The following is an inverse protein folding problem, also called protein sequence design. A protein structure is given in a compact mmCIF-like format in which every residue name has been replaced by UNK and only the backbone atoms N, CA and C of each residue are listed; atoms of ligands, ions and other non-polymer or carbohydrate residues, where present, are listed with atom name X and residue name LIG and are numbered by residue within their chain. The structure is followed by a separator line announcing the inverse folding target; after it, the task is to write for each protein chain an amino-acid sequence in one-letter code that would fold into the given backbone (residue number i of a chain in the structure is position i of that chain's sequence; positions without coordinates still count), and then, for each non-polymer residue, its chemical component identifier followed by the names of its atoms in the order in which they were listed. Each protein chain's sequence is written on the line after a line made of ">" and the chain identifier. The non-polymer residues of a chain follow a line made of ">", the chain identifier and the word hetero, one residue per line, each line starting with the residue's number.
data_IF_359415345911
#
_entry.id   IF_359415345911
#
_cell.length_a   1.000
_cell.length_b   1.000
_cell.length_c   1.000
_cell.angle_alpha   90.00
_cell.angle_beta   90.00
_cell.angle_gamma   90.00
#
_symmetry.space_group_name_H-M   'P 1'
#
loop_
_entity.id
_entity.type
_entity.pdbx_description
1 polymer ?
#
# COMPACT_ATOMS: atom_id res chain seq x y z
N UNK A 1 14.02 4.24 11.48
CA UNK A 1 14.49 3.18 10.28
C UNK A 1 12.30 2.79 10.42
N UNK A 2 11.47 2.99 9.37
CA UNK A 2 10.14 2.73 9.25
C UNK A 2 10.24 1.69 8.09
N UNK A 3 9.99 0.21 8.98
CA UNK A 3 10.06 -1.40 8.11
C UNK A 3 8.29 -1.24 7.86
N UNK A 4 8.44 -0.67 6.72
CA UNK A 4 7.19 -1.25 5.74
C UNK A 4 7.22 -2.35 4.83
N UNK A 5 6.79 -3.76 5.39
CA UNK A 5 7.27 -5.24 4.61
C UNK A 5 5.88 -4.70 3.26
N UNK A 6 6.87 -4.75 1.88
CA UNK A 6 5.43 -5.48 0.96
C UNK A 6 6.50 -6.42 0.80
N UNK A 7 5.98 -7.94 1.32
CA UNK A 7 6.38 -9.31 1.08
C UNK A 7 7.49 -9.62 1.43
N UNK A 8 8.27 -10.66 2.33
CA UNK A 8 9.37 -10.89 2.25
C UNK A 8 10.02 -11.30 0.95
N UNK A 9 9.64 -11.27 -0.39
CA UNK A 9 10.15 -11.61 -1.37
C UNK A 9 9.97 -10.10 -2.18
N UNK A 10 10.36 -9.19 -1.66
CA UNK A 10 10.73 -7.47 -2.66
C UNK A 10 11.20 -6.62 -1.89
N UNK A 11 11.82 -6.63 -1.24
CA UNK A 11 13.30 -6.19 -0.05
C UNK A 11 14.17 -5.87 -1.47
N UNK A 12 14.08 -4.87 -2.46
CA UNK A 12 15.10 -4.35 -2.98
C UNK A 12 16.19 -3.38 -2.48
N UNK A 13 17.25 -4.59 -1.62
CA UNK A 13 18.21 -3.46 -1.14
C UNK A 13 19.36 -2.50 -2.30
N UNK A 14 18.24 -1.29 -2.69
CA UNK A 14 18.56 -0.35 -3.57
C UNK A 14 19.90 0.22 -3.13
N UNK A 15 20.93 0.21 -3.28
CA UNK A 15 22.17 1.67 -3.24
C UNK A 15 22.12 2.16 -4.17
N UNK A 16 21.45 3.53 -4.39
CA UNK A 16 21.25 3.90 -5.41
C UNK A 16 22.30 5.41 -4.96
N UNK A 17 23.25 5.16 -6.35
CA UNK A 17 24.54 6.03 -7.04
C UNK A 17 23.84 7.39 -6.09
N UNK A 18 24.88 7.98 -5.14
CA UNK A 18 25.21 8.97 -4.44
C UNK A 18 25.22 10.10 -5.57
N UNK A 19 24.77 11.60 -5.52
CA UNK A 19 24.50 12.84 -6.74
C UNK A 19 26.18 12.98 -6.83
N UNK A 20 26.43 13.08 -7.39
CA UNK A 20 28.45 13.90 -7.87
C UNK A 20 28.50 14.77 -6.59
N UNK A 21 29.69 14.48 -6.22
CA UNK A 21 30.31 15.64 -4.70
C UNK A 21 30.29 17.20 -5.88
N UNK A 22 29.71 18.21 -5.37
CA UNK A 22 29.89 18.75 -5.05
C UNK A 22 31.54 20.01 -5.43
N UNK A 23 31.95 20.15 -6.37
CA UNK A 23 33.95 20.66 -6.13
C UNK A 23 34.22 21.58 -5.23
N UNK A 24 34.47 20.74 -4.33
CA UNK A 24 35.12 21.43 -2.86
C UNK A 24 36.81 22.10 -3.44
N UNK A 25 36.66 23.52 -3.05
CA UNK A 25 37.77 24.02 -3.33
C UNK A 25 39.17 23.56 -2.55
N UNK A 26 40.13 23.16 -3.25
CA UNK A 26 40.99 22.74 -2.69
C UNK A 26 42.11 23.69 -1.61
N UNK A 27 42.29 23.26 -0.26
CA UNK A 27 43.23 23.26 0.76
C UNK A 27 43.67 22.24 1.25
N UNK A 28 45.13 22.10 0.98
CA UNK A 28 46.22 21.54 1.14
C UNK A 28 47.14 21.81 2.50
N UNK A 29 47.10 20.96 3.74
CA UNK A 29 48.50 21.32 3.89
C UNK A 29 49.13 19.61 4.11
N UNK A 30 50.44 19.79 4.19
CA UNK A 30 51.56 18.57 4.35
C UNK A 30 51.60 17.27 5.23
N UNK A 31 52.05 16.05 4.99
CA UNK A 31 52.19 14.97 5.75
C UNK A 31 53.32 14.87 6.90
N UNK A 32 53.07 14.42 7.95
CA UNK A 32 53.54 13.85 9.18
C UNK A 32 53.45 12.60 9.39
N UNK A 33 55.11 11.91 8.70
CA UNK A 33 55.29 10.21 8.94
C UNK A 33 55.71 9.93 10.60
N UNK A 34 55.24 8.94 10.97
CA UNK A 34 56.54 7.99 11.52
C UNK A 34 56.01 6.69 11.71
N UNK A 35 57.35 5.81 11.17
CA UNK A 35 57.13 4.19 11.94
C UNK A 35 56.72 3.93 13.31
N UNK A 36 56.28 2.70 13.56
CA UNK A 36 57.01 1.57 14.22
C UNK A 36 56.64 0.09 14.19
N UNK A 37 57.04 -0.52 13.85
CA UNK A 37 57.32 -2.09 13.97
C UNK A 37 56.89 -2.39 15.74
N UNK A 38 56.41 -3.82 15.66
CA UNK A 38 56.96 -4.36 16.79
C UNK A 38 55.81 -5.52 16.90
N UNK A 39 56.21 -6.80 16.85
CA UNK A 39 55.79 -8.07 17.45
C UNK A 39 54.65 -8.96 18.17
N UNK A 40 54.54 -10.06 17.22
CA UNK A 40 54.24 -11.55 18.05
C UNK A 40 53.53 -12.00 19.15
N UNK A 41 52.53 -12.41 19.36
CA UNK A 41 52.30 -13.55 19.96
C UNK A 41 51.23 -14.60 19.55
N UNK A 42 51.94 -16.29 19.45
CA UNK A 42 50.93 -17.46 19.09
C UNK A 42 50.09 -17.51 20.36
N UNK A 43 48.95 -18.02 20.07
CA UNK A 43 48.46 -19.10 21.14
C UNK A 43 47.92 -20.11 20.18
N UNK A 44 48.08 -20.93 20.13
CA UNK A 44 47.22 -22.49 19.64
C UNK A 44 46.73 -22.52 20.63
N UNK A 45 45.00 -22.46 21.06
CA UNK A 45 44.11 -23.77 21.39
C UNK A 45 43.46 -24.23 20.70
N UNK A 46 43.40 -25.75 20.56
CA UNK A 46 42.56 -26.37 19.83
C UNK A 46 41.82 -26.17 20.69
N UNK A 47 40.33 -26.29 20.32
CA UNK A 47 39.15 -27.10 20.58
C UNK A 47 38.17 -27.48 19.51
N UNK A 48 37.63 -29.00 19.11
CA UNK A 48 36.56 -29.59 19.33
C UNK A 48 36.08 -29.32 18.31
N UNK A 49 35.89 -29.96 16.76
CA UNK A 49 34.35 -29.54 16.26
C UNK A 49 33.34 -29.89 16.69
N UNK A 50 32.04 -29.26 16.25
CA UNK A 50 30.82 -29.66 15.94
C UNK A 50 30.55 -29.85 14.99
N UNK A 51 29.91 -31.06 14.44
CA UNK A 51 29.48 -31.25 13.15
C UNK A 51 28.30 -30.11 12.69
N UNK A 52 28.25 -29.27 12.32
CA UNK A 52 27.40 -28.24 11.79
C UNK A 52 26.36 -29.15 10.28
N UNK A 53 25.40 -29.63 10.63
CA UNK A 53 24.53 -29.18 9.59
C UNK A 53 24.35 -28.72 8.58
N UNK A 54 24.97 -28.85 7.47
CA UNK A 54 24.90 -27.90 6.69
C UNK A 54 23.44 -27.76 5.97
N UNK A 55 22.55 -26.87 6.69
CA UNK A 55 21.57 -26.46 6.03
C UNK A 55 22.00 -24.89 4.94
N UNK A 56 22.05 -25.46 3.68
CA UNK A 56 21.84 -24.64 2.62
C UNK A 56 21.05 -23.12 2.83
N UNK A 57 21.12 -22.25 2.43
CA UNK A 57 20.16 -21.04 2.27
C UNK A 57 19.76 -21.47 0.91
N UNK A 58 18.45 -21.22 0.79
CA UNK A 58 17.75 -21.09 -0.52
C UNK A 58 18.76 -19.91 -1.01
N UNK A 59 19.65 -20.03 -1.92
CA UNK A 59 20.11 -18.99 -3.11
C UNK A 59 18.62 -18.11 -3.36
N UNK A 60 18.35 -16.99 -2.79
CA UNK A 60 18.13 -15.99 -3.72
C UNK A 60 18.40 -15.26 -5.04
N UNK A 61 17.82 -16.08 -5.69
CA UNK A 61 18.56 -15.61 -6.94
C UNK A 61 18.23 -13.97 -7.14
N UNK A 62 19.28 -13.67 -7.49
CA UNK A 62 19.31 -11.61 -7.63
C UNK A 62 18.10 -11.69 -8.82
N UNK A 63 16.85 -11.44 -8.21
CA UNK A 63 15.65 -10.82 -9.60
C UNK A 63 16.66 -10.29 -10.33
N UNK A 64 17.09 -9.76 -11.40
CA UNK A 64 17.17 -9.45 -12.30
C UNK A 64 16.31 -7.70 -12.79
N UNK A 65 16.82 -6.52 -12.40
CA UNK A 65 16.01 -5.89 -12.21
C UNK A 65 16.40 -4.13 -13.51
N UNK A 66 16.19 -3.61 -13.61
CA UNK A 66 16.00 -2.63 -14.37
C UNK A 66 15.30 -1.00 -13.95
N UNK A 67 16.38 -0.36 -13.38
CA UNK A 67 15.43 1.53 -13.28
C UNK A 67 15.30 1.76 -14.62
N UNK A 68 14.25 1.82 -15.03
CA UNK A 68 13.81 2.88 -16.05
C UNK A 68 13.70 4.53 -16.41
N UNK A 69 13.12 4.53 -14.81
CA UNK A 69 13.48 6.46 -14.28
C UNK A 69 12.99 6.61 -12.66
N UNK A 70 13.97 7.41 -12.60
CA UNK A 70 13.90 8.11 -11.59
C UNK A 70 14.13 9.76 -11.08
N UNK A 71 12.79 10.38 -10.84
CA UNK A 71 12.44 11.75 -11.00
C UNK A 71 11.84 12.30 -9.59
N UNK A 72 12.23 13.32 -8.85
CA UNK A 72 11.61 14.23 -8.05
C UNK A 72 11.23 15.10 -8.69
N UNK A 73 9.67 14.80 -8.19
CA UNK A 73 8.38 15.99 -8.08
C UNK A 73 8.42 16.90 -6.52
N UNK A 74 7.34 17.68 -6.66
CA UNK A 74 7.34 18.72 -5.69
C UNK A 74 6.76 17.15 -4.15
N UNK A 75 6.30 16.01 -4.20
CA UNK A 75 5.43 15.21 -3.44
C UNK A 75 6.74 14.48 -3.68
N UNK A 76 7.16 13.46 -4.17
CA UNK A 76 7.54 12.49 -4.45
C UNK A 76 8.96 11.96 -5.33
N UNK A 77 9.89 11.26 -4.42
CA UNK A 77 11.05 10.59 -5.40
C UNK A 77 10.24 9.82 -6.05
N UNK A 78 10.30 9.57 -7.31
CA UNK A 78 9.44 8.29 -8.21
C UNK A 78 10.45 7.54 -8.80
N UNK A 79 10.48 6.61 -8.74
CA UNK A 79 11.27 5.42 -8.95
C UNK A 79 10.17 4.20 -9.74
N UNK A 80 10.87 4.21 -10.91
CA UNK A 80 9.62 3.33 -12.55
C UNK A 80 10.94 1.89 -11.94
N UNK A 81 10.82 0.66 -11.78
CA UNK A 81 11.72 -0.54 -11.78
C UNK A 81 10.90 -1.61 -12.67
N UNK A 82 11.72 -2.07 -13.64
CA UNK A 82 11.41 -2.80 -14.52
C UNK A 82 11.85 -4.52 -14.11
N UNK A 83 11.23 -5.34 -13.79
CA UNK A 83 11.43 -6.97 -13.42
C UNK A 83 11.31 -7.50 -14.62
N UNK A 84 11.31 -8.95 -14.90
CA UNK A 84 11.19 -10.38 -15.75
C UNK A 84 9.83 -10.35 -14.95
N UNK A 85 9.16 -10.00 -14.05
CA UNK A 85 7.70 -10.09 -13.32
C UNK A 85 6.71 -8.96 -14.18
N UNK A 86 7.13 -7.78 -13.61
CA UNK A 86 6.59 -6.81 -13.03
C UNK A 86 7.14 -5.34 -13.55
N UNK A 87 6.51 -4.15 -13.90
CA UNK A 87 6.91 -2.90 -13.53
C UNK A 87 6.40 -2.24 -11.82
N UNK A 88 7.04 -1.90 -11.42
CA UNK A 88 7.37 -1.72 -9.64
C UNK A 88 7.37 -0.18 -9.55
N UNK A 89 6.54 0.74 -9.19
CA UNK A 89 6.40 2.37 -8.72
C UNK A 89 7.21 1.85 -7.22
N UNK A 90 7.90 2.92 -6.93
CA UNK A 90 8.38 3.07 -5.49
C UNK A 90 8.86 4.42 -5.71
N UNK A 91 7.98 5.11 -4.26
CA UNK A 91 8.25 6.22 -3.80
C UNK A 91 8.51 6.92 -2.54
N UNK A 92 8.96 7.80 -2.51
CA UNK A 92 9.25 8.68 -1.63
C UNK A 92 11.16 8.11 -1.16
N UNK A 93 11.28 8.27 0.30
CA UNK A 93 13.03 7.93 0.84
C UNK A 93 13.03 6.11 1.09
N UNK A 94 11.93 5.51 1.17
CA UNK A 94 11.75 4.40 1.72
C UNK A 94 11.46 3.13 1.32
N UNK A 95 11.69 3.79 -0.26
CA UNK A 95 11.74 2.67 -0.96
C UNK A 95 10.71 1.54 -1.13
N UNK A 96 9.65 1.87 -0.57
CA UNK A 96 8.39 0.77 -0.53
C UNK A 96 8.19 0.81 -1.82
N UNK A 97 7.13 -0.23 -2.28
CA UNK A 97 6.33 -0.36 -3.33
C UNK A 97 5.54 0.13 -3.03
N UNK A 98 4.85 0.87 -4.21
CA UNK A 98 3.27 1.82 -3.85
C UNK A 98 2.35 1.51 -5.09
N UNK A 99 3.09 0.79 -6.32
CA UNK A 99 2.18 0.19 -7.43
C UNK A 99 2.98 -1.28 -7.33
N UNK A 100 2.06 -1.58 -8.18
CA UNK A 100 2.57 -2.79 -9.16
C UNK A 100 1.93 -3.44 -10.09
N UNK A 101 2.28 -3.35 -11.43
CA UNK A 101 1.95 -3.94 -12.76
C UNK A 101 2.48 -5.21 -12.79
N UNK A 102 1.64 -6.67 -12.63
CA UNK A 102 2.23 -7.66 -13.26
C UNK A 102 2.21 -7.62 -14.74
N UNK A 103 2.88 -8.48 -15.20
CA UNK A 103 3.20 -8.71 -16.67
C UNK A 103 2.18 -9.73 -17.31
N UNK A 104 2.21 -11.31 -16.41
CA UNK A 104 1.40 -12.20 -16.78
C UNK A 104 0.27 -12.61 -15.56
N UNK A 105 0.16 -11.84 -14.77
CA UNK A 105 -0.75 -12.06 -13.92
C UNK A 105 -1.78 -10.66 -13.37
N UNK A 106 -2.90 -10.78 -12.99
CA UNK A 106 -3.63 -9.68 -12.86
C UNK A 106 -3.15 -9.49 -11.10
N UNK A 107 -3.29 -10.77 -10.25
CA UNK A 107 -3.58 -10.72 -9.04
C UNK A 107 -2.01 -10.16 -8.74
N UNK A 108 -2.29 -9.29 -7.36
CA UNK A 108 -1.08 -9.12 -6.74
C UNK A 108 -0.35 -9.53 -5.58
N UNK A 109 -1.84 -10.37 -5.13
CA UNK A 109 -1.39 -10.96 -3.55
C UNK A 109 -1.25 -10.08 -2.71
N UNK A 110 -1.60 -8.75 -2.98
CA UNK A 110 -1.32 -7.81 -2.14
C UNK A 110 -2.87 -7.17 -1.42
N UNK A 111 -2.47 -5.95 -1.14
CA UNK A 111 -3.90 -5.35 -0.10
C UNK A 111 -4.83 -4.76 -1.53
N UNK A 112 -4.35 -4.43 -2.40
CA UNK A 112 -5.00 -4.07 -3.68
C UNK A 112 -6.03 -4.72 -4.51
N UNK A 113 -5.51 -5.79 -4.26
CA UNK A 113 -6.67 -7.21 -4.34
C UNK A 113 -7.84 -7.06 -3.99
N UNK A 114 -8.03 -6.80 -2.54
CA UNK A 114 -9.23 -6.63 -2.09
C UNK A 114 -10.06 -5.28 -2.47
N UNK A 115 -9.24 -4.54 -2.94
CA UNK A 115 -10.30 -3.22 -3.30
C UNK A 115 -11.41 -3.69 -4.38
N UNK A 116 -10.79 -4.52 -5.06
CA UNK A 116 -11.49 -4.89 -5.96
C UNK A 116 -13.18 -6.31 -5.83
N UNK A 117 -13.03 -6.46 -4.27
CA UNK A 117 -14.31 -6.48 -3.39
C UNK A 117 -15.27 -5.71 -3.34
N UNK A 118 -15.00 -4.68 -3.26
CA UNK A 118 -16.12 -3.41 -3.16
C UNK A 118 -17.23 -3.24 -4.37
N UNK A 119 -17.14 -4.05 -5.09
CA UNK A 119 -18.10 -3.41 -6.40
C UNK A 119 -19.61 -3.57 -6.26
N UNK A 120 -19.38 -5.05 -5.48
CA UNK A 120 -21.20 -5.63 -5.25
C UNK A 120 -21.76 -5.69 -4.51
N UNK A 121 -20.79 -4.57 -3.39
CA UNK A 121 -21.73 -4.90 -1.86
C UNK A 121 -21.78 -2.75 -1.70
N UNK A 122 -21.91 -1.92 -2.81
CA UNK A 122 -22.19 -0.83 -3.28
C UNK A 122 -23.47 -0.64 -4.22
N UNK A 123 -24.24 0.66 -4.42
CA UNK A 123 -24.90 0.52 -5.16
C UNK A 123 -24.51 1.25 -6.49
N UNK A 124 -25.65 1.12 -7.59
CA UNK A 124 -24.71 1.42 -8.93
C UNK A 124 -23.83 2.41 -9.12
N UNK A 125 -22.75 2.91 -9.41
CA UNK A 125 -22.43 4.02 -10.11
C UNK A 125 -21.14 4.08 -10.01
N UNK A 126 -20.47 5.89 -10.03
CA UNK A 126 -18.91 5.96 -10.11
C UNK A 126 -17.97 5.60 -8.66
N UNK A 127 -16.61 4.65 -9.04
CA UNK A 127 -16.26 5.11 -7.94
C UNK A 127 -14.82 5.78 -7.53
N UNK A 128 -14.84 6.41 -6.73
CA UNK A 128 -13.82 6.82 -6.59
C UNK A 128 -12.63 6.06 -6.03
N UNK A 129 -11.07 6.16 -6.47
CA UNK A 129 -10.00 6.11 -5.73
C UNK A 129 -8.89 7.41 -5.66
N UNK A 130 -9.33 7.76 -4.26
CA UNK A 130 -8.19 8.65 -4.01
C UNK A 130 -6.71 8.46 -3.35
N UNK A 131 -5.89 8.69 -3.77
CA UNK A 131 -4.20 7.89 -4.39
C UNK A 131 -4.51 6.67 -5.38
N UNK A 132 -3.83 7.49 -6.70
CA UNK A 132 -3.93 6.29 -7.39
C UNK A 132 -3.12 5.71 -7.80
N UNK A 133 -1.73 6.48 -7.40
CA UNK A 133 -0.42 6.00 -7.75
C UNK A 133 -0.28 5.57 -8.94
N UNK A 134 0.30 4.30 -9.42
CA UNK A 134 0.60 3.77 -10.42
C UNK A 134 -0.65 3.10 -11.23
N UNK A 135 -1.89 3.14 -10.31
CA UNK A 135 -2.99 2.33 -10.93
C UNK A 135 -3.27 0.77 -10.39
N UNK A 136 -2.59 0.35 -9.78
CA UNK A 136 -2.67 -1.05 -9.54
C UNK A 136 -4.17 -1.38 -9.13
N UNK A 137 -4.91 -0.82 -8.40
CA UNK A 137 -6.07 -1.16 -8.09
C UNK A 137 -7.07 -1.26 -9.46
N UNK A 138 -7.17 0.35 -10.00
CA UNK A 138 -7.93 0.48 -11.39
C UNK A 138 -8.01 -0.43 -12.30
N UNK A 139 -6.48 -0.70 -12.79
CA UNK A 139 -6.19 -2.02 -13.48
C UNK A 139 -7.00 -3.34 -13.20
N UNK A 140 -7.28 -3.77 -12.14
CA UNK A 140 -7.30 -4.87 -11.61
C UNK A 140 -9.24 -4.83 -11.30
N UNK A 141 -9.76 -3.93 -11.26
CA UNK A 141 -10.78 -3.42 -11.38
C UNK A 141 -11.99 -2.98 -12.44
N UNK A 142 -11.14 -2.72 -13.05
CA UNK A 142 -11.56 -2.37 -14.96
C UNK A 142 -11.60 -4.04 -15.28
N UNK A 143 -11.03 -4.78 -15.35
CA UNK A 143 -10.93 -6.13 -15.61
C UNK A 143 -11.69 -6.93 -14.74
N UNK A 144 -11.72 -7.08 -13.92
CA UNK A 144 -12.85 -7.96 -13.27
C UNK A 144 -14.48 -7.38 -13.07
N UNK A 145 -14.56 -6.11 -13.87
CA UNK A 145 -15.48 -5.16 -13.81
C UNK A 145 -15.55 -4.04 -14.84
N UNK A 146 -15.65 -5.07 -15.92
CA UNK A 146 -15.73 -4.03 -17.29
C UNK A 146 -16.40 -2.71 -17.35
N UNK A 147 -17.45 -2.97 -16.66
CA UNK A 147 -18.37 -1.49 -16.91
C UNK A 147 -18.12 -0.44 -15.57
N UNK A 148 -17.46 -0.30 -15.23
CA UNK A 148 -17.14 0.67 -13.89
C UNK A 148 -16.35 1.72 -14.27
N UNK A 149 -17.27 2.83 -14.04
CA UNK A 149 -16.83 4.42 -14.32
C UNK A 149 -16.06 4.43 -12.77
N UNK A 150 -14.60 4.89 -13.07
CA UNK A 150 -13.57 4.73 -12.37
C UNK A 150 -13.43 6.59 -12.00
N UNK A 151 -13.21 6.95 -10.71
CA UNK A 151 -12.87 8.37 -10.79
C UNK A 151 -11.09 8.30 -9.86
N UNK A 152 -9.90 8.27 -10.65
CA UNK A 152 -8.89 8.49 -9.55
C UNK A 152 -8.29 9.95 -9.77
N UNK A 153 -7.81 9.94 -8.62
CA UNK A 153 -7.36 11.79 -7.79
C UNK A 153 -5.78 10.97 -7.43
N UNK A 154 -4.76 11.74 -8.06
CA UNK A 154 -3.40 11.71 -7.80
C UNK A 154 -2.79 13.41 -7.47
N UNK A 155 -2.07 13.66 -6.57
CA UNK A 155 -1.81 15.22 -6.07
C UNK A 155 -0.42 15.05 -7.26
N UNK A 156 0.25 13.98 -7.57
CA UNK A 156 1.11 13.91 -7.81
C UNK A 156 1.07 13.82 -9.86
N UNK A 157 1.47 15.17 -10.45
CA UNK A 157 1.44 15.28 -12.15
C UNK A 157 2.56 14.31 -12.92
N UNK A 158 3.35 14.57 -12.21
CA UNK A 158 4.67 13.80 -12.65
C UNK A 158 4.58 12.14 -12.33
N UNK A 159 4.18 11.61 -11.53
CA UNK A 159 3.59 10.61 -11.23
C UNK A 159 2.54 9.89 -11.72
N UNK A 160 1.28 10.55 -12.18
CA UNK A 160 0.28 10.15 -13.34
C UNK A 160 1.11 10.04 -15.22
N UNK A 161 1.62 10.80 -15.57
CA UNK A 161 2.49 11.37 -16.39
C UNK A 161 2.90 9.67 -17.00
N UNK A 162 4.35 9.68 -16.15
CA UNK A 162 5.22 8.45 -15.73
C UNK A 162 4.26 7.04 -16.00
N UNK A 163 3.15 6.73 -14.77
CA UNK A 163 2.06 5.99 -15.19
C UNK A 163 1.67 5.57 -16.06
N UNK A 164 1.39 6.64 -16.90
CA UNK A 164 0.77 6.32 -18.26
C UNK A 164 1.84 6.22 -18.89
N UNK A 165 3.32 5.82 -18.96
CA UNK A 165 4.24 5.45 -20.28
C UNK A 165 4.72 4.45 -19.45
N UNK A 166 4.92 3.82 -18.37
CA UNK A 166 5.34 2.71 -18.16
C UNK A 166 4.51 1.63 -17.03
N UNK A 167 3.60 2.22 -16.83
CA UNK A 167 1.84 1.54 -15.55
C UNK A 167 0.64 1.26 -16.48
N UNK A 168 0.80 1.36 -17.40
CA UNK A 168 -0.09 1.13 -18.40
C UNK A 168 -1.81 2.36 -18.30
N UNK A 169 -1.10 3.01 -17.55
CA UNK A 169 -2.37 4.00 -17.00
C UNK A 169 -3.70 4.62 -18.22
N UNK A 170 -2.60 4.91 -19.23
CA UNK A 170 -3.21 5.54 -20.71
C UNK A 170 -3.95 4.64 -21.59
N UNK A 171 -3.79 3.12 -21.11
CA UNK A 171 -4.91 2.29 -21.70
C UNK A 171 -6.25 1.88 -20.78
N UNK A 172 -6.10 2.30 -19.14
CA UNK A 172 -7.31 2.22 -18.94
C UNK A 172 -8.24 3.70 -18.91
N UNK A 173 -8.04 5.31 -19.15
CA UNK A 173 -8.48 6.01 -19.59
C UNK A 173 -9.54 5.63 -21.04
N UNK A 174 -8.83 4.82 -21.83
CA UNK A 174 -9.62 4.47 -23.33
C UNK A 174 -11.18 3.27 -22.35
N UNK A 175 -12.69 3.64 -23.18
CA UNK A 175 -13.46 3.04 -23.01
C UNK A 175 -13.15 1.55 -22.82
N UNK A 176 -13.54 0.48 -21.76
CA UNK A 176 -13.54 -1.17 -22.12
C UNK A 176 -14.73 -1.53 -23.24
N UNK A 177 -14.71 -2.75 -23.33
CA UNK A 177 -15.53 -3.13 -24.30
C UNK A 177 -17.34 -2.85 -23.33
N UNK A 178 -17.58 -2.95 -22.05
CA UNK A 178 -18.81 -2.61 -21.53
C UNK A 178 -18.68 -1.44 -21.08
N UNK A 179 -18.20 -0.26 -21.90
CA UNK A 179 -17.98 1.00 -21.54
C UNK A 179 -17.25 1.53 -20.44
N UNK A 180 -16.57 0.55 -19.58
CA UNK A 180 -16.23 1.37 -18.46
C UNK A 180 -15.00 2.23 -18.75
N UNK A 181 -14.51 2.33 -17.80
CA UNK A 181 -13.25 4.13 -18.10
C UNK A 181 -12.60 4.28 -16.79
N UNK A 182 -11.18 4.53 -16.98
CA UNK A 182 -10.53 5.49 -15.56
C UNK A 182 -10.86 7.11 -16.18
N UNK A 183 -11.30 7.82 -15.80
CA UNK A 183 -10.99 9.13 -15.41
C UNK A 183 -9.94 9.56 -14.57
N UNK A 184 -8.74 10.51 -15.08
CA UNK A 184 -7.45 11.08 -14.00
C UNK A 184 -7.81 12.02 -13.55
N UNK A 185 -7.96 12.28 -12.43
CA UNK A 185 -8.04 14.26 -11.83
C UNK A 185 -6.93 14.22 -11.16
N UNK A 186 -5.66 15.24 -11.60
CA UNK A 186 -5.00 16.03 -10.98
C UNK A 186 -5.29 17.10 -9.55
N UNK A 187 -4.92 16.20 -8.13
CA UNK A 187 -5.53 17.25 -7.20
C UNK A 187 -5.73 16.70 -6.09
N UNK A 188 -5.77 17.33 -4.74
CA UNK A 188 -5.44 17.32 -3.49
C UNK A 188 -7.44 16.38 -3.67
N UNK A 189 -7.38 15.34 -2.58
CA UNK A 189 -8.22 14.35 -2.87
C UNK A 189 -9.45 14.88 -1.50
N UNK A 190 -9.14 15.67 -0.94
CA UNK A 190 -9.30 16.26 0.37
C UNK A 190 -10.39 17.63 -0.17
N UNK A 191 -9.85 18.54 -1.18
CA UNK A 191 -10.57 19.25 -2.09
C UNK A 191 -12.02 19.43 -2.05
N UNK A 192 -12.83 20.20 -2.12
CA UNK A 192 -14.28 20.29 -2.84
C UNK A 192 -14.10 19.83 -4.26
N UNK A 193 -13.32 19.87 -4.62
CA UNK A 193 -13.49 19.70 -6.81
C UNK A 193 -13.31 18.39 -6.74
N UNK A 194 -12.80 17.59 -5.53
CA UNK A 194 -13.15 15.88 -5.56
C UNK A 194 -14.75 15.65 -5.50
N UNK A 195 -15.59 16.54 -5.03
CA UNK A 195 -17.00 15.75 -5.22
C UNK A 195 -17.30 15.69 -6.82
N UNK A 196 -18.84 14.81 -6.59
CA UNK A 196 -19.25 14.86 -8.12
C UNK A 196 -20.59 15.00 -7.92
N UNK A 197 -21.53 15.74 -8.54
CA UNK A 197 -23.05 15.35 -8.53
C UNK A 197 -23.03 14.24 -8.60
N UNK A 198 -24.12 14.33 -7.38
CA UNK A 198 -25.04 12.55 -6.95
C UNK A 198 -24.22 12.00 -5.96
N UNK A 199 -22.65 12.24 -5.94
CA UNK A 199 -21.93 10.98 -5.12
C UNK A 199 -21.45 10.22 -5.46
N UNK A 200 -20.26 9.79 -5.08
CA UNK A 200 -19.67 8.68 -5.27
C UNK A 200 -20.24 7.07 -4.87
N UNK A 201 -20.77 5.89 -5.64
CA UNK A 201 -21.12 4.44 -4.79
C UNK A 201 -20.19 4.21 -3.73
N UNK A 202 -18.86 4.30 -4.60
CA UNK A 202 -17.71 3.89 -3.32
C UNK A 202 -16.59 4.77 -3.39
N UNK A 203 -15.83 4.95 -2.19
CA UNK A 203 -14.31 5.58 -2.52
C UNK A 203 -13.72 4.68 -1.84
N UNK A 204 -12.20 4.19 -2.30
CA UNK A 204 -11.37 3.81 -2.27
C UNK A 204 -10.70 5.04 -2.01
N UNK A 205 -9.45 4.74 -0.55
CA UNK A 205 -9.17 5.70 0.06
C UNK A 205 -7.43 4.89 0.53
N UNK A 206 -6.57 5.39 -0.42
CA UNK A 206 -5.08 5.08 0.01
C UNK A 206 -4.12 5.63 -0.59
N UNK A 207 -4.16 6.79 0.29
CA UNK A 207 -3.67 8.07 0.21
C UNK A 207 -1.95 7.79 1.66
N UNK A 208 -0.95 7.93 1.18
CA UNK A 208 -0.05 7.75 1.47
C UNK A 208 1.38 9.07 1.62
N UNK A 209 1.87 9.47 2.56
CA UNK A 209 3.20 9.99 2.32
C UNK A 209 4.42 9.77 3.29
N UNK A 210 5.23 9.69 2.58
CA UNK A 210 7.14 9.12 3.75
C UNK A 210 6.33 7.81 3.99
N UNK A 211 5.76 7.04 3.00
CA UNK A 211 5.55 5.44 3.59
C UNK A 211 4.49 5.49 4.61
N UNK A 212 3.43 6.51 5.16
CA UNK A 212 2.61 6.83 6.44
C UNK A 212 1.17 6.98 5.29
N UNK A 213 0.47 6.53 6.21
CA UNK A 213 -0.69 7.33 6.40
C UNK A 213 -1.07 8.66 6.24
N UNK A 214 -1.51 9.41 5.75
CA UNK A 214 -1.64 10.74 6.14
C UNK A 214 -2.62 11.01 7.15
N UNK A 215 -1.85 12.30 7.93
CA UNK A 215 -2.25 12.67 9.38
C UNK A 215 -3.79 12.78 9.41
N UNK A 216 -4.29 13.51 8.32
CA UNK A 216 -5.82 13.77 8.15
C UNK A 216 -6.55 12.82 8.59
N UNK A 217 -6.13 11.56 8.32
CA UNK A 217 -6.91 10.59 8.22
C UNK A 217 -6.99 9.90 9.51
N UNK A 218 -6.21 10.65 10.30
CA UNK A 218 -6.43 10.15 11.66
C UNK A 218 -7.51 10.78 12.32
N UNK A 219 -8.00 11.83 11.65
CA UNK A 219 -8.80 12.55 12.50
C UNK A 219 -10.59 12.37 11.89
N UNK A 220 -11.27 12.21 12.51
CA UNK A 220 -12.87 11.99 12.47
C UNK A 220 -13.35 12.78 11.98
N UNK A 221 -13.39 14.30 11.50
CA UNK A 221 -13.87 15.10 11.13
C UNK A 221 -13.81 15.10 9.82
N UNK A 222 -12.37 14.97 8.92
CA UNK A 222 -11.75 14.29 7.99
C UNK A 222 -12.67 13.63 7.11
N UNK A 223 -12.80 12.22 7.79
CA UNK A 223 -13.97 10.83 7.65
C UNK A 223 -15.21 11.80 7.20
N UNK A 224 -15.74 12.77 8.08
CA UNK A 224 -17.30 13.08 7.81
C UNK A 224 -17.77 14.01 6.61
N UNK A 225 -16.27 14.93 6.16
CA UNK A 225 -16.16 16.01 4.92
C UNK A 225 -15.92 14.73 4.00
N UNK A 226 -15.00 13.40 4.06
CA UNK A 226 -15.03 12.69 2.87
C UNK A 226 -16.31 12.41 2.70
N UNK A 227 -17.57 11.83 3.93
CA UNK A 227 -18.83 11.29 3.54
C UNK A 227 -19.72 11.93 2.71
N UNK A 228 -19.46 13.03 2.85
CA UNK A 228 -20.22 14.26 2.45
C UNK A 228 -20.04 14.02 0.18
N UNK A 229 -18.97 13.15 -0.03
CA UNK A 229 -18.67 13.10 -1.28
C UNK A 229 -19.07 11.32 -1.83
N UNK A 230 -19.50 10.74 -0.94
CA UNK A 230 -20.77 9.65 -1.01
C UNK A 230 -22.22 9.85 -1.25
N UNK A 231 -22.62 8.81 -2.14
CA UNK A 231 -24.03 8.62 -2.49
C UNK A 231 -24.77 8.12 -1.16
N UNK A 232 -26.08 8.04 -1.44
CA UNK A 232 -26.83 7.29 -0.14
C UNK A 232 -26.51 5.79 -0.41
N UNK A 233 -26.39 5.36 0.68
CA UNK A 233 -25.99 3.68 0.94
C UNK A 233 -24.25 3.23 -0.09
N UNK A 234 -23.44 4.34 -0.31
CA UNK A 234 -21.78 4.34 -0.69
C UNK A 234 -21.54 4.01 0.23
N UNK A 235 -20.24 3.59 0.40
CA UNK A 235 -19.20 3.27 1.27
C UNK A 235 -17.79 3.46 0.93
N UNK A 236 -16.86 3.42 1.75
CA UNK A 236 -15.25 3.72 1.99
C UNK A 236 -14.43 2.24 1.87
N UNK A 237 -13.68 1.70 1.31
CA UNK A 237 -12.72 1.07 1.16
C UNK A 237 -11.57 1.24 1.34
N UNK A 238 -10.52 1.09 2.85
CA UNK A 238 -9.60 2.16 2.91
C UNK A 238 -8.30 1.48 3.28
N UNK A 239 -7.13 1.57 2.81
CA UNK A 239 -5.90 0.87 3.36
C UNK A 239 -5.01 1.84 4.53
N UNK A 240 -5.38 1.27 5.26
CA UNK A 240 -5.22 1.86 6.65
C UNK A 240 -3.53 2.17 7.64
N UNK A 241 -3.03 1.05 6.33
CA UNK A 241 -1.52 1.09 6.42
C UNK A 241 -1.22 -0.30 7.56
N UNK A 242 0.19 0.02 8.48
CA UNK A 242 0.38 -0.94 9.08
C UNK A 242 -0.01 -0.23 10.76
N UNK A 243 -0.17 -1.12 11.42
CA UNK A 243 -0.48 -0.94 12.87
C UNK A 243 0.34 -0.53 14.25
N UNK A 244 -0.09 0.57 14.85
CA UNK A 244 1.25 1.25 15.97
C UNK A 244 1.49 0.70 17.00
N UNK A 245 2.42 -0.51 16.72
CA UNK A 245 3.06 -1.37 17.59
C UNK A 245 4.57 -1.96 17.24
N UNK A 246 5.81 -1.56 17.59
CA UNK A 246 6.74 -2.49 17.53
C UNK A 246 6.91 -3.40 18.72
N UNK A 247 6.97 -4.60 18.34
CA UNK A 247 7.81 -5.49 19.53
C UNK A 247 6.70 -6.34 20.18
N UNK A 248 5.74 -6.89 19.65
CA UNK A 248 5.28 -8.04 20.40
C UNK A 248 4.51 -8.58 18.90
N UNK A 249 5.27 -10.27 18.75
CA UNK A 249 4.96 -10.83 17.63
C UNK A 249 3.17 -11.90 18.64
N UNK A 250 2.81 -11.48 19.24
CA UNK A 250 1.80 -12.24 19.95
C UNK A 250 0.32 -11.83 19.96
N UNK A 251 0.59 -10.74 19.56
CA UNK A 251 -0.84 -10.21 19.09
C UNK A 251 -1.58 -10.06 17.24
N UNK A 252 -1.64 -11.22 16.75
CA UNK A 252 -1.05 -11.02 15.50
C UNK A 252 -2.80 -11.73 14.74
N UNK A 253 -3.47 -12.41 15.62
CA UNK A 253 -4.69 -12.67 15.43
C UNK A 253 -5.85 -12.28 16.21
N UNK A 254 -6.14 -11.45 17.03
CA UNK A 254 -6.95 -11.46 18.39
C UNK A 254 -7.91 -10.52 17.59
N UNK A 255 -9.09 -10.50 18.18
CA UNK A 255 -10.37 -9.41 17.82
C UNK A 255 -9.88 -8.38 18.95
N UNK A 256 -10.01 -7.21 18.13
CA UNK A 256 -9.55 -6.09 18.72
C UNK A 256 -8.47 -5.39 18.13
N UNK A 257 -7.37 -6.11 17.37
CA UNK A 257 -6.15 -5.53 17.15
C UNK A 257 -5.87 -4.51 16.42
N UNK A 258 -7.17 -3.90 15.55
CA UNK A 258 -7.59 -2.60 15.02
C UNK A 258 -7.29 -1.60 16.15
N UNK A 259 -7.57 -1.56 17.27
CA UNK A 259 -7.57 -0.42 18.17
C UNK A 259 -5.77 -0.31 18.43
N UNK A 260 -4.95 -0.87 17.68
CA UNK A 260 -3.67 -0.20 17.23
C UNK A 260 -3.77 0.53 16.19
N UNK A 261 -4.52 0.57 15.25
CA UNK A 261 -4.75 1.24 13.93
C UNK A 261 -5.30 2.87 13.84
N UNK A 262 -4.35 3.94 14.02
CA UNK A 262 -5.32 5.42 14.24
C UNK A 262 -6.32 5.52 13.14
N UNK A 263 -5.74 5.35 12.12
CA UNK A 263 -6.99 5.54 11.42
C UNK A 263 -8.45 4.89 11.04
N UNK A 264 -7.93 3.60 11.97
CA UNK A 264 -9.41 2.36 11.61
C UNK A 264 -10.03 3.51 13.30
N UNK A 265 -9.64 3.54 14.37
CA UNK A 265 -9.84 4.64 15.35
C UNK A 265 -10.72 6.15 14.91
N UNK A 266 -10.14 6.70 13.88
CA UNK A 266 -10.80 7.81 13.69
C UNK A 266 -11.79 7.52 12.78
N UNK A 267 -12.18 6.41 11.84
CA UNK A 267 -13.45 5.98 11.38
C UNK A 267 -13.86 5.35 12.13
N UNK A 268 -13.98 4.91 13.50
CA UNK A 268 -14.65 4.37 13.95
C UNK A 268 -15.92 5.56 15.35
N UNK A 269 -14.64 6.50 15.13
CA UNK A 269 -15.35 7.54 15.84
C UNK A 269 -16.61 8.75 15.15
N UNK A 270 -16.25 8.26 13.63
CA UNK A 270 -16.72 9.00 12.69
C UNK A 270 -18.18 8.55 12.63
N UNK A 271 -17.97 7.00 12.16
CA UNK A 271 -19.11 5.96 11.86
C UNK A 271 -19.25 4.92 12.96
N UNK A 272 -19.37 5.16 14.42
CA UNK A 272 -19.94 4.14 15.21
C UNK A 272 -20.75 3.06 15.09
N UNK A 273 -20.47 1.95 15.23
CA UNK A 273 -20.58 0.88 15.16
C UNK A 273 -20.92 0.41 13.28
N UNK A 274 -20.60 0.99 12.74
CA UNK A 274 -20.44 1.24 10.99
C UNK A 274 -19.30 1.11 10.32
N UNK A 275 -18.22 0.11 10.94
CA UNK A 275 -16.87 0.39 10.45
C UNK A 275 -16.53 -1.21 10.76
N UNK A 276 -16.08 -1.86 9.66
CA UNK A 276 -15.43 -3.35 9.82
C UNK A 276 -13.93 -3.06 8.91
N UNK A 277 -13.09 -3.89 9.87
CA UNK A 277 -11.71 -4.28 9.34
C UNK A 277 -11.04 -5.81 8.98
N UNK A 278 -10.26 -5.74 8.38
CA UNK A 278 -9.29 -6.75 8.06
C UNK A 278 -7.82 -6.28 8.10
N UNK A 279 -7.00 -7.60 8.73
CA UNK A 279 -5.76 -7.46 8.36
C UNK A 279 -5.20 -8.30 7.46
N UNK A 280 -4.20 -7.88 6.81
CA UNK A 280 -3.39 -8.88 5.66
C UNK A 280 -2.40 -9.52 6.41
N UNK A 281 -1.97 -10.87 5.87
CA UNK A 281 -1.01 -11.65 6.45
C UNK A 281 0.14 -11.40 5.73
N UNK A 282 1.43 -11.63 6.80
CA UNK A 282 3.02 -11.51 6.80
C UNK A 282 3.10 -11.52 5.31
N UNK A 283 3.07 -12.27 4.51
CA UNK A 283 3.27 -12.54 2.93
C UNK A 283 2.57 -11.42 2.32
N UNK A 284 2.01 -10.71 2.61
CA UNK A 284 1.14 -9.52 1.64
C UNK A 284 0.93 -8.47 2.70
N UNK A 285 1.57 -7.79 3.42
CA UNK A 285 2.43 -6.98 3.45
C UNK A 285 1.61 -6.29 5.13
N UNK A 286 0.79 -6.77 5.67
CA UNK A 286 0.01 -6.28 7.18
C UNK A 286 -0.35 -5.21 7.27
N UNK A 287 -1.00 -4.79 5.97
CA UNK A 287 -1.62 -3.89 5.81
C UNK A 287 -2.98 -4.26 6.69
N UNK A 288 -3.84 -2.90 7.84
CA UNK A 288 -4.81 -2.89 7.74
C UNK A 288 -5.91 -2.09 6.68
N UNK A 289 -7.06 -2.77 6.69
CA UNK A 289 -8.27 -2.11 5.65
C UNK A 289 -9.02 -1.63 6.32
N UNK A 290 -10.39 -1.12 6.36
CA UNK A 290 -11.59 -0.54 6.75
C UNK A 290 -12.47 -0.79 5.36
N UNK A 291 -13.56 -0.65 5.88
CA UNK A 291 -15.08 -0.98 5.28
C UNK A 291 -16.18 -0.18 6.10
N UNK A 292 -16.40 0.75 5.53
CA UNK A 292 -17.78 1.25 6.30
C UNK A 292 -19.26 0.67 6.02
N UNK A 293 -19.90 0.76 6.86
CA UNK A 293 -21.64 -0.02 6.55
C UNK A 293 -21.28 -1.39 7.11
N UNK A 294 -23.20 -1.65 6.89
CA UNK A 294 -22.92 -2.95 7.64
C UNK A 294 -22.12 -4.51 6.98
N UNK A 295 -21.67 -5.30 7.66
CA UNK A 295 -20.92 -6.34 7.03
C UNK A 295 -22.15 -6.65 6.07
N UNK A 296 -21.55 -6.61 4.89
CA UNK A 296 -22.73 -7.75 3.55
C UNK A 296 -23.04 -9.38 4.20
N UNK A 297 -24.02 -9.93 3.61
CA UNK A 297 -24.18 -11.13 3.90
C UNK A 297 -22.67 -12.18 3.08
N UNK A 298 -22.12 -12.55 3.73
CA UNK A 298 -20.96 -13.03 3.43
C UNK A 298 -20.83 -14.38 2.48
N UNK A 299 -22.16 -15.00 2.29
CA UNK A 299 -22.20 -16.05 0.93
C UNK A 299 -22.77 -14.82 -0.14
N UNK A 300 -23.32 -13.70 -0.09
CA UNK A 300 -24.26 -13.20 -1.39
C UNK A 300 -23.07 -12.32 -2.13
N UNK A 301 -21.75 -12.25 -0.56
CA UNK A 301 -20.64 -11.29 -1.26
C UNK A 301 -19.31 -12.34 -1.88
N UNK A 302 -19.39 -13.58 -1.15
CA UNK A 302 -18.24 -14.45 -1.70
C UNK A 302 -18.90 -14.97 -3.22
N UNK A 303 -19.89 -15.27 -3.47
CA UNK A 303 -20.89 -15.71 -4.80
C UNK A 303 -20.50 -14.68 -5.78
N UNK A 304 -20.62 -13.10 -5.26
CA UNK A 304 -20.56 -12.12 -6.74
C UNK A 304 -18.65 -12.05 -7.19
N UNK A 305 -18.00 -12.76 -6.13
CA UNK A 305 -16.43 -12.35 -6.63
C UNK A 305 -15.57 -13.61 -7.24
N UNK A 306 -14.59 -13.41 -7.85
CA UNK A 306 -13.74 -14.26 -8.53
C UNK A 306 -13.46 -15.09 -7.36
N UNK A 307 -13.32 -16.57 -7.48
CA UNK A 307 -12.37 -17.33 -6.62
C UNK A 307 -11.56 -16.75 -5.81
N UNK A 308 -10.60 -16.54 -6.20
CA UNK A 308 -9.62 -15.98 -5.61
C UNK A 308 -9.64 -14.37 -4.59
N UNK A 309 -10.65 -13.77 -4.54
CA UNK A 309 -11.45 -13.03 -3.41
C UNK A 309 -12.35 -13.84 -2.29
N UNK A 310 -12.97 -14.93 -3.40
CA UNK A 310 -14.58 -15.29 -2.90
C UNK A 310 -14.17 -15.90 -0.68
N UNK A 311 -13.08 -16.19 -0.53
CA UNK A 311 -13.03 -16.68 0.71
C UNK A 311 -12.35 -16.13 1.63
N UNK A 312 -11.99 -14.62 0.75
CA UNK A 312 -11.33 -13.54 1.66
C UNK A 312 -12.32 -12.83 2.51
N UNK A 313 -13.34 -12.57 1.76
CA UNK A 313 -14.54 -11.77 3.00
C UNK A 313 -14.79 -12.29 3.81
N UNK A 314 -14.45 -13.67 4.16
CA UNK A 314 -14.88 -14.31 5.54
C UNK A 314 -13.91 -13.92 7.02
N UNK A 315 -12.85 -12.98 6.26
CA UNK A 315 -11.85 -12.25 6.91
C UNK A 315 -12.21 -10.71 7.83
N UNK A 316 -13.35 -9.92 7.64
CA UNK A 316 -13.28 -8.74 7.94
C UNK A 316 -14.43 -9.19 9.04
N UNK A 317 -14.15 -8.44 9.93
CA UNK A 317 -14.41 -8.31 11.31
C UNK A 317 -15.12 -7.04 11.54
N UNK A 318 -16.25 -6.92 12.21
CA UNK A 318 -16.95 -5.12 12.81
C UNK A 318 -16.20 -4.62 14.21
N UNK A 319 -15.58 -4.06 14.05
CA UNK A 319 -15.16 -2.80 14.92
C UNK A 319 -16.04 -2.70 16.26
N UNK A 320 -16.42 -3.57 16.95
CA UNK A 320 -17.24 -3.55 17.81
C UNK A 320 -16.53 -3.95 19.36
N UNK A 321 -17.03 -2.97 19.99
CA UNK A 321 -16.20 -2.76 21.27
C UNK A 321 -17.36 -3.97 22.83
N UNK A 322 -16.78 -5.42 22.88
CA UNK A 322 -16.98 -5.80 23.40
C UNK A 322 -17.72 -5.58 25.53
N UNK A 323 -16.84 -4.62 25.29
CA UNK A 323 -16.65 -3.65 26.42
C UNK A 323 -18.31 -2.88 26.91
N UNK A 324 -19.07 -2.39 25.67
CA UNK A 324 -20.21 -1.93 25.88
C UNK A 324 -21.63 -2.93 25.69
N UNK A 325 -21.49 -4.06 25.16
CA UNK A 325 -22.59 -5.29 25.79
C UNK A 325 -22.90 -5.67 27.18
N UNK A 326 -22.16 -5.28 27.73
CA UNK A 326 -21.82 -5.60 29.36
C UNK A 326 -23.07 -5.03 30.29
N UNK A 327 -23.02 -4.03 30.10
CA UNK A 327 -23.34 -2.61 30.90
C UNK A 327 -25.10 -2.02 30.73
N UNK A 328 -25.74 -3.00 30.02
CA UNK A 328 -27.30 -3.08 29.58
C UNK A 328 -28.19 -4.39 30.12
N UNK A 329 -27.64 -5.01 31.15
CA UNK A 329 -28.35 -6.21 31.63
C UNK A 329 -28.25 -5.60 33.77
#
# INVERSE_FOLDING_TARGET
>A
MAKMWCSSHLRLHLQLPLPPPVPAHCYSPRPISSDRKSRTNKYRKQCLNPIAASHKPEEQEEEEFRVLSAIQSIYNHIVILDTPKSRLLLLDSTNNVHSILNKSSKWTGSYWDEFAALPPIVPDGPIAIFGLGGGTAAHLMLQLWPSLKLEGWEIDKILIDMSRDYLGLGDLEKHTVDGGVLNIHIGDAFSPAAAIHGGYAGIIVDLFANGKVLPQLEEADTWLELYDKLMPNGRFMVNCGAGESQNDDSISMIDGSWKLNATIRALCKAFPGQVNWKKMPKNAGENYLALTGSLPDFTSWSNALPHELSSSVNQWRSCINHDVATKLI
#
